data_IF_061294324188
#
_entry.id   IF_061294324188
#
_cell.length_a   1.000
_cell.length_b   1.000
_cell.length_c   1.000
_cell.angle_alpha   90.00
_cell.angle_beta   90.00
_cell.angle_gamma   90.00
#
_symmetry.space_group_name_H-M   'P 1'
#
loop_
_entity.id
_entity.type
_entity.pdbx_description
1 polymer ?
#
# COMPACT_ATOMS: atom_id res chain seq x y z
N UNK A 1 -8.05 -14.68 -10.37
CA UNK A 1 -8.13 -14.73 -8.66
C UNK A 1 -6.95 -13.66 -7.93
N UNK A 2 -6.74 -12.56 -8.31
CA UNK A 2 -5.86 -12.02 -7.63
C UNK A 2 -5.85 -11.77 -6.26
N UNK A 3 -4.98 -12.64 -5.45
CA UNK A 3 -4.96 -12.43 -4.16
C UNK A 3 -3.83 -11.11 -3.80
N UNK A 4 -4.40 -10.34 -3.30
CA UNK A 4 -3.87 -8.59 -3.65
C UNK A 4 -2.90 -8.95 -1.95
N UNK A 5 -1.80 -9.13 -3.19
CA UNK A 5 -0.39 -9.24 -2.16
C UNK A 5 0.23 -7.87 -2.40
N UNK A 6 0.25 -7.47 -1.24
CA UNK A 6 0.59 -6.08 -0.54
C UNK A 6 1.74 -6.36 0.27
N UNK A 7 3.42 -5.71 0.17
CA UNK A 7 3.79 -5.93 1.57
C UNK A 7 3.75 -4.75 2.15
N UNK A 8 4.00 -4.73 3.80
CA UNK A 8 4.38 -4.43 4.22
C UNK A 8 5.46 -3.51 4.88
N UNK A 9 6.15 -2.86 4.49
CA UNK A 9 7.29 -2.41 4.95
C UNK A 9 7.50 -1.32 6.25
N UNK A 10 7.92 -1.77 7.43
CA UNK A 10 7.61 -0.41 8.65
C UNK A 10 9.00 0.35 8.33
N UNK A 11 8.72 1.70 8.94
CA UNK A 11 9.97 2.47 8.33
C UNK A 11 9.56 3.80 9.53
N UNK A 12 11.13 3.67 10.03
CA UNK A 12 10.99 4.66 11.74
C UNK A 12 10.84 6.58 10.69
N UNK A 13 11.64 6.77 9.44
CA UNK A 13 11.54 8.10 9.15
C UNK A 13 9.57 8.25 8.58
N UNK A 14 9.19 7.49 8.60
CA UNK A 14 7.70 7.62 7.72
C UNK A 14 7.11 7.96 8.85
N UNK A 15 6.23 9.36 8.37
CA UNK A 15 5.45 9.82 9.57
C UNK A 15 4.03 9.62 9.58
N UNK A 16 3.48 8.95 7.99
CA UNK A 16 2.08 8.67 8.05
C UNK A 16 2.76 7.47 6.88
N UNK A 17 1.11 6.70 7.17
CA UNK A 17 0.83 5.50 6.18
C UNK A 17 0.87 6.14 4.65
N UNK A 18 2.08 5.53 3.64
CA UNK A 18 1.82 5.56 2.38
C UNK A 18 1.66 4.45 1.97
N UNK A 19 0.83 3.88 0.69
CA UNK A 19 0.87 3.36 -0.19
C UNK A 19 1.18 3.64 -1.45
N UNK A 20 2.22 2.70 -2.51
CA UNK A 20 3.11 2.79 -3.36
C UNK A 20 2.70 1.87 -4.14
N UNK A 21 2.55 2.26 -5.71
CA UNK A 21 2.49 0.85 -6.55
C UNK A 21 3.63 0.82 -7.52
N UNK A 22 4.47 -0.12 -7.33
CA UNK A 22 5.46 0.02 -8.13
C UNK A 22 5.40 -0.09 -9.53
N UNK A 23 5.93 0.33 -10.56
CA UNK A 23 5.69 -0.11 -12.18
C UNK A 23 5.56 -1.68 -12.82
N UNK A 24 5.90 -2.78 -11.61
CA UNK A 24 5.05 -4.01 -11.42
C UNK A 24 3.88 -3.92 -11.46
N UNK A 25 2.87 -2.89 -11.06
CA UNK A 25 1.62 -3.59 -10.35
C UNK A 25 1.76 -3.94 -8.66
N UNK A 26 3.32 -4.38 -7.96
CA UNK A 26 3.14 -4.38 -6.83
C UNK A 26 3.22 -3.57 -5.73
N UNK A 27 2.26 -3.40 -4.67
CA UNK A 27 1.27 -3.13 -3.61
C UNK A 27 2.30 -2.67 -2.52
N UNK A 28 3.26 -1.66 -2.21
CA UNK A 28 3.66 -1.40 -0.93
C UNK A 28 3.28 -0.69 -0.01
N UNK A 29 3.30 -0.90 1.21
CA UNK A 29 2.49 -0.06 2.21
C UNK A 29 3.79 0.08 3.21
N UNK A 30 4.20 1.43 3.29
CA UNK A 30 5.05 1.82 4.09
C UNK A 30 4.55 2.15 5.34
N UNK A 31 4.53 1.79 6.62
CA UNK A 31 4.45 1.93 7.95
C UNK A 31 4.86 2.41 9.00
N UNK A 32 4.65 3.76 9.46
CA UNK A 32 5.27 4.02 10.70
C UNK A 32 5.64 3.36 11.77
N UNK A 33 6.80 3.08 12.53
CA UNK A 33 7.15 2.36 13.28
C UNK A 33 6.00 2.63 14.62
N UNK A 34 5.54 3.51 14.89
CA UNK A 34 4.41 3.64 16.08
C UNK A 34 3.09 3.42 15.30
N UNK A 35 2.40 3.31 14.41
CA UNK A 35 1.28 3.07 14.09
C UNK A 35 0.89 1.75 13.81
N UNK A 36 0.26 1.23 14.34
CA UNK A 36 -0.63 -0.16 14.19
C UNK A 36 -0.82 -1.05 12.74
N UNK A 37 -0.59 -1.98 12.52
CA UNK A 37 -0.58 -2.56 11.09
C UNK A 37 -2.05 -2.33 10.69
N UNK A 38 -3.14 -2.55 12.08
CA UNK A 38 -4.69 -2.11 10.93
C UNK A 38 -4.91 -1.00 10.58
N UNK A 39 -3.98 -0.13 10.31
CA UNK A 39 -3.79 1.42 9.74
C UNK A 39 -3.23 1.30 8.16
N UNK A 40 -2.47 0.04 7.95
CA UNK A 40 -2.02 -0.42 6.81
C UNK A 40 -3.34 -0.95 6.19
N UNK A 41 -3.87 -1.66 6.54
CA UNK A 41 -4.95 -2.14 6.07
C UNK A 41 -6.38 -1.40 5.49
N UNK A 42 -6.31 -0.82 6.54
CA UNK A 42 -7.09 0.66 6.27
C UNK A 42 -6.74 0.98 5.01
N UNK A 43 -5.61 2.04 5.21
CA UNK A 43 -5.28 2.55 3.95
C UNK A 43 -5.37 1.80 2.94
N UNK A 44 -4.97 0.89 2.59
CA UNK A 44 -4.96 -0.30 0.96
C UNK A 44 -6.48 0.15 0.95
N UNK A 45 -7.16 -0.51 1.85
CA UNK A 45 -9.10 -0.27 1.19
C UNK A 45 -9.64 0.77 1.53
N UNK A 46 -9.48 1.96 1.68
CA UNK A 46 -9.32 3.28 1.03
C UNK A 46 -8.66 3.62 0.01
N UNK A 47 -7.81 3.06 -0.09
CA UNK A 47 -6.95 3.46 -1.69
C UNK A 47 -7.22 2.02 -2.64
N UNK A 48 -8.14 1.47 -2.24
CA UNK A 48 -8.28 -0.01 -3.35
C UNK A 48 -8.58 1.26 -4.92
N UNK A 49 -9.42 1.58 -4.89
CA UNK A 49 -10.09 2.44 -6.02
C UNK A 49 -8.68 3.03 -6.74
N UNK A 50 -7.61 3.80 -6.07
CA UNK A 50 -6.73 3.90 -6.69
C UNK A 50 -5.50 3.16 -6.87
N UNK A 51 -5.82 2.26 -6.10
CA UNK A 51 -4.69 0.97 -6.55
C UNK A 51 -5.30 0.87 -7.97
N UNK A 52 -6.38 0.06 -8.11
CA UNK A 52 -6.77 -0.88 -9.35
C UNK A 52 -6.48 0.26 -10.30
N UNK A 53 -6.90 1.23 -10.25
CA UNK A 53 -6.65 2.86 -11.18
C UNK A 53 -4.91 3.00 -11.76
N UNK A 54 -4.13 2.34 -10.85
CA UNK A 54 -3.00 2.81 -10.66
C UNK A 54 -2.32 1.27 -11.70
N UNK A 55 -2.60 0.16 -11.37
CA UNK A 55 -2.49 -1.13 -11.98
C UNK A 55 -2.82 -1.04 -13.37
N UNK A 56 -4.45 -0.55 -13.60
CA UNK A 56 -4.67 -0.57 -14.91
C UNK A 56 -3.89 0.93 -16.05
N UNK A 57 -3.29 1.57 -15.50
CA UNK A 57 -2.63 2.28 -15.96
C UNK A 57 -0.83 1.69 -16.36
N UNK A 58 -0.30 0.70 -15.27
CA UNK A 58 0.54 0.23 -16.18
C UNK A 58 0.88 -0.97 -16.78
N UNK A 59 -0.43 -1.95 -17.39
CA UNK A 59 -1.01 -2.59 -18.02
C UNK A 59 -1.27 -1.93 -19.71
#
# INVERSE_FOLDING_TARGET
MHRDDFTVRRSERARRVRVCVDAGGAVEVVLPRRVPEREAVAAVVELAPWIERRRAALA
#
